data_IF_436955325546
#
_entry.id   IF_436955325546
#
_cell.length_a   1.000
_cell.length_b   1.000
_cell.length_c   1.000
_cell.angle_alpha   90.00
_cell.angle_beta   90.00
_cell.angle_gamma   90.00
#
_symmetry.space_group_name_H-M   'P 1'
#
loop_
_entity.id
_entity.type
_entity.pdbx_description
1 polymer ?
#
# COMPACT_ATOMS: atom_id res chain seq x y z
N UNK A 1 -27.67 -52.94 45.05
CA UNK A 1 -27.64 -51.43 45.39
C UNK A 1 -27.35 -50.57 44.24
N UNK A 2 -28.52 -49.53 44.80
CA UNK A 2 -29.06 -48.70 43.65
C UNK A 2 -28.39 -47.09 43.90
N UNK A 3 -29.26 -46.17 43.87
CA UNK A 3 -29.52 -46.18 42.45
C UNK A 3 -29.12 -44.88 41.18
N UNK A 4 -29.60 -45.30 40.07
CA UNK A 4 -31.08 -45.06 39.41
C UNK A 4 -31.49 -43.20 39.74
N UNK A 5 -32.09 -43.08 38.44
CA UNK A 5 -33.19 -41.51 38.22
C UNK A 5 -33.10 -40.85 37.03
N UNK A 6 -33.75 -41.48 36.18
CA UNK A 6 -35.33 -41.87 35.86
C UNK A 6 -34.95 -40.21 34.78
N UNK A 7 -35.27 -40.67 33.23
CA UNK A 7 -36.46 -39.82 32.53
C UNK A 7 -37.81 -40.29 33.51
N UNK A 8 -38.45 -38.77 33.04
CA UNK A 8 -39.91 -38.83 32.68
C UNK A 8 -40.26 -38.53 31.18
N UNK A 9 -41.18 -39.87 31.14
CA UNK A 9 -42.24 -39.42 30.09
C UNK A 9 -43.22 -39.55 30.39
N UNK A 10 -44.18 -38.95 29.60
CA UNK A 10 -45.70 -39.01 29.93
C UNK A 10 -46.71 -38.06 31.16
N UNK A 11 -47.20 -37.56 30.98
CA UNK A 11 -48.89 -37.86 30.12
C UNK A 11 -49.43 -36.48 30.01
N UNK A 12 -50.40 -36.74 28.73
CA UNK A 12 -51.36 -35.59 27.94
C UNK A 12 -52.46 -36.30 29.40
N UNK A 13 -53.13 -34.99 29.80
CA UNK A 13 -54.37 -35.27 30.90
C UNK A 13 -55.03 -34.10 30.20
N UNK A 14 -56.48 -34.59 29.75
CA UNK A 14 -57.62 -33.14 28.94
C UNK A 14 -58.10 -33.62 30.44
N UNK A 15 -58.23 -32.21 30.43
CA UNK A 15 -59.45 -31.36 31.55
C UNK A 15 -59.95 -30.33 31.20
N UNK A 16 -61.62 -29.61 31.40
CA UNK A 16 -61.91 -28.99 31.08
C UNK A 16 -61.80 -27.56 31.37
N UNK A 17 -61.99 -26.35 30.68
CA UNK A 17 -61.99 -24.88 30.62
C UNK A 17 -62.68 -24.06 31.85
N UNK A 18 -61.24 -23.32 32.14
CA UNK A 18 -61.45 -22.05 33.14
C UNK A 18 -60.77 -20.95 32.73
N UNK A 19 -61.17 -19.79 32.35
CA UNK A 19 -61.07 -18.61 31.84
C UNK A 19 -59.54 -17.83 32.77
N UNK A 20 -58.24 -18.00 32.33
CA UNK A 20 -57.24 -17.15 33.12
C UNK A 20 -56.58 -16.89 31.73
N UNK A 21 -56.71 -15.33 31.78
CA UNK A 21 -55.94 -14.56 30.49
C UNK A 21 -54.12 -14.54 30.84
N UNK A 22 -53.74 -15.10 30.23
CA UNK A 22 -52.51 -15.68 30.11
C UNK A 22 -51.59 -13.49 29.33
N UNK A 23 -51.27 -12.75 29.84
CA UNK A 23 -50.24 -11.82 29.65
C UNK A 23 -49.18 -12.45 28.87
N UNK A 24 -49.20 -12.59 27.54
CA UNK A 24 -48.03 -12.82 27.06
C UNK A 24 -46.72 -11.45 26.99
N UNK A 25 -45.80 -12.03 28.03
CA UNK A 25 -45.18 -11.17 27.76
C UNK A 25 -44.46 -11.34 26.26
N UNK A 26 -44.65 -10.41 25.81
CA UNK A 26 -43.93 -9.97 24.48
C UNK A 26 -42.35 -10.31 25.24
N UNK A 27 -41.69 -11.05 24.53
CA UNK A 27 -40.43 -11.21 24.42
C UNK A 27 -39.52 -10.67 23.28
N UNK A 28 -39.24 -9.29 23.47
CA UNK A 28 -39.11 -7.92 22.75
C UNK A 28 -37.84 -8.65 21.59
N UNK A 29 -38.39 -8.76 20.43
CA UNK A 29 -37.95 -8.81 19.78
C UNK A 29 -36.78 -7.75 19.75
N UNK A 30 -35.40 -8.12 19.74
CA UNK A 30 -34.01 -7.77 19.76
C UNK A 30 -34.13 -6.39 18.16
N UNK A 31 -34.43 -5.11 18.42
CA UNK A 31 -34.61 -4.95 17.34
C UNK A 31 -33.33 -5.29 16.58
N UNK A 32 -33.09 -5.41 15.11
CA UNK A 32 -31.64 -5.44 14.79
C UNK A 32 -31.46 -4.27 14.64
N UNK A 33 -30.48 -3.42 15.03
CA UNK A 33 -29.86 -1.83 14.89
C UNK A 33 -29.42 -2.01 13.64
N UNK A 34 -29.99 -1.64 12.62
CA UNK A 34 -29.83 -1.63 11.28
C UNK A 34 -28.68 -0.51 10.76
N UNK A 35 -27.41 -1.20 11.31
CA UNK A 35 -26.82 -0.21 10.60
C UNK A 35 -26.90 0.48 9.10
N UNK A 36 -25.96 1.19 8.63
CA UNK A 36 -26.37 2.21 7.34
C UNK A 36 -25.55 0.78 6.53
N UNK A 37 -23.91 0.53 6.78
CA UNK A 37 -23.22 -0.51 5.82
C UNK A 37 -23.03 -1.66 6.70
N UNK A 38 -22.68 -2.78 6.31
CA UNK A 38 -22.37 -4.41 6.53
C UNK A 38 -20.57 -3.84 6.94
N UNK A 39 -20.18 -2.94 5.86
CA UNK A 39 -18.40 -2.76 5.84
C UNK A 39 -18.66 -1.01 4.99
N UNK A 40 -17.35 -1.06 5.93
CA UNK A 40 -16.92 0.49 5.64
C UNK A 40 -15.60 0.16 5.23
N UNK A 41 -14.93 0.50 4.27
CA UNK A 41 -13.89 0.80 3.75
C UNK A 41 -13.53 2.12 3.66
N UNK A 42 -12.22 2.56 4.19
CA UNK A 42 -11.35 3.95 4.80
C UNK A 42 -10.12 3.63 3.60
N UNK A 43 -10.60 4.62 2.54
CA UNK A 43 -9.09 4.77 1.68
C UNK A 43 -9.26 4.26 0.21
N UNK A 44 -9.47 5.38 -0.37
CA UNK A 44 -9.68 4.93 -2.21
C UNK A 44 -8.30 5.01 -3.17
N UNK A 45 -7.52 4.46 -2.30
CA UNK A 45 -5.64 4.20 -2.94
C UNK A 45 -5.79 2.84 -3.62
N UNK A 46 -4.78 2.37 -4.11
CA UNK A 46 -4.95 0.76 -4.74
C UNK A 46 -5.40 -0.52 -3.80
N UNK A 47 -5.16 -0.37 -2.44
CA UNK A 47 -5.27 -1.45 -1.73
C UNK A 47 -6.69 -1.03 -0.82
N UNK A 48 -7.26 -0.59 -0.55
CA UNK A 48 -8.61 -0.11 -0.41
C UNK A 48 -9.85 -0.79 -1.31
N UNK A 49 -9.35 0.65 -2.85
CA UNK A 49 -10.18 -0.23 -3.94
C UNK A 49 -10.21 -1.39 -4.47
N UNK A 50 -8.60 -2.28 -3.97
CA UNK A 50 -8.77 -3.68 -4.20
C UNK A 50 -9.54 -4.57 -3.67
N UNK A 51 -9.90 -4.23 -1.91
CA UNK A 51 -10.15 -4.56 -0.62
C UNK A 51 -11.91 -4.80 -1.15
N UNK A 52 -12.25 -3.32 -1.44
CA UNK A 52 -13.54 -3.06 -1.45
C UNK A 52 -14.17 -4.11 -2.58
N UNK A 53 -13.58 -3.62 -3.74
CA UNK A 53 -13.94 -5.15 -5.08
C UNK A 53 -13.90 -6.44 -4.65
N UNK A 54 -12.68 -6.71 -3.90
CA UNK A 54 -12.50 -8.46 -3.56
C UNK A 54 -13.62 -8.54 -2.99
N UNK A 55 -13.96 -8.21 -1.58
CA UNK A 55 -15.09 -8.19 -0.36
C UNK A 55 -16.68 -8.15 -1.03
N UNK A 56 -17.12 -7.66 -1.99
CA UNK A 56 -17.90 -7.18 -3.04
C UNK A 56 -18.19 -8.55 -3.64
N UNK A 57 -17.17 -9.12 -4.42
CA UNK A 57 -16.89 -10.56 -4.82
C UNK A 57 -17.53 -11.45 -4.32
N UNK A 58 -16.76 -11.14 -3.11
CA UNK A 58 -16.91 -12.76 -1.90
C UNK A 58 -18.54 -12.69 -1.25
N UNK A 59 -18.78 -11.36 -1.17
CA UNK A 59 -20.05 -10.96 -0.18
C UNK A 59 -21.35 -9.87 -1.42
N UNK A 60 -21.97 -10.66 -2.04
CA UNK A 60 -22.57 -9.90 -3.04
C UNK A 60 -23.66 -9.22 -2.43
N UNK A 61 -24.25 -9.62 -1.51
CA UNK A 61 -25.93 -9.07 -0.69
C UNK A 61 -24.90 -8.01 0.47
N UNK A 62 -23.66 -7.99 0.53
CA UNK A 62 -23.31 -6.91 1.84
C UNK A 62 -23.52 -5.67 0.93
N UNK A 63 -23.86 -4.57 1.95
CA UNK A 63 -23.90 -3.39 1.66
C UNK A 63 -22.40 -2.18 2.25
N UNK A 64 -21.33 -2.46 0.93
CA UNK A 64 -20.52 -1.95 1.43
C UNK A 64 -19.97 -0.53 1.17
N UNK A 65 -19.42 -0.16 2.00
CA UNK A 65 -19.23 1.65 1.21
C UNK A 65 -17.51 1.75 1.23
N UNK A 66 -17.09 2.32 0.59
CA UNK A 66 -16.08 2.91 0.26
C UNK A 66 -15.97 4.52 0.36
N UNK A 67 -14.96 4.56 1.00
CA UNK A 67 -14.97 6.28 1.62
C UNK A 67 -13.39 6.75 1.05
N UNK A 68 -13.30 7.80 0.35
CA UNK A 68 -12.16 8.57 -0.08
C UNK A 68 -12.10 9.84 0.32
N UNK A 69 -11.12 10.74 0.58
CA UNK A 69 -11.25 11.83 0.97
C UNK A 69 -11.24 13.04 -0.20
N UNK A 70 -10.49 12.69 -1.07
CA UNK A 70 -9.84 13.50 -2.63
C UNK A 70 -11.24 13.33 -3.26
N UNK A 71 -11.63 14.08 -4.01
CA UNK A 71 -12.27 13.88 -5.40
C UNK A 71 -12.48 12.75 -6.61
N UNK A 72 -11.38 12.40 -6.16
CA UNK A 72 -10.85 11.53 -7.22
C UNK A 72 -9.74 10.00 -6.21
N UNK A 73 -9.81 9.08 -7.10
CA UNK A 73 -8.94 7.77 -6.98
C UNK A 73 -7.47 7.72 -6.67
N UNK A 74 -6.67 7.00 -5.69
CA UNK A 74 -5.54 7.44 -6.41
C UNK A 74 -4.49 8.70 -6.35
N UNK A 75 -4.94 9.40 -5.80
CA UNK A 75 -4.76 10.80 -5.81
C UNK A 75 -3.03 11.24 -4.77
N UNK A 76 -2.99 10.16 -4.23
CA UNK A 76 -1.74 9.99 -3.04
C UNK A 76 -0.08 9.09 -3.71
N UNK A 77 0.29 8.24 -2.62
CA UNK A 77 1.21 6.97 -2.87
C UNK A 77 0.87 6.67 -4.16
N UNK A 78 -0.77 6.00 -4.66
CA UNK A 78 -0.97 4.64 -5.46
C UNK A 78 -0.57 6.09 -6.72
N UNK A 79 -0.73 7.02 -7.29
CA UNK A 79 -0.84 7.88 -7.98
C UNK A 79 0.79 8.41 -8.33
N UNK A 80 1.24 8.55 -7.68
CA UNK A 80 2.74 9.30 -7.24
C UNK A 80 3.88 7.97 -6.86
N UNK A 81 4.00 6.98 -7.93
CA UNK A 81 5.28 5.72 -7.94
C UNK A 81 5.22 6.18 -9.13
N UNK A 82 6.88 4.95 -9.51
CA UNK A 82 7.40 4.82 -11.26
C UNK A 82 6.22 3.43 -11.60
N UNK A 83 5.12 3.34 -11.40
CA UNK A 83 4.58 2.60 -11.72
C UNK A 83 5.03 0.79 -12.03
N UNK A 84 6.03 0.23 -11.55
CA UNK A 84 6.89 -1.02 -11.67
C UNK A 84 5.53 -1.93 -10.97
N UNK A 85 5.31 -3.32 -11.99
CA UNK A 85 5.03 -4.64 -11.40
C UNK A 85 6.36 -4.99 -11.03
N UNK A 86 6.52 -5.25 -9.94
CA UNK A 86 7.42 -6.06 -9.22
C UNK A 86 7.61 -7.31 -9.60
N UNK A 87 8.86 -7.67 -9.41
CA UNK A 87 9.06 -9.51 -9.60
C UNK A 87 9.72 -9.85 -8.09
N UNK A 88 9.98 -9.27 -6.90
CA UNK A 88 9.97 -9.50 -5.57
C UNK A 88 11.55 -9.87 -5.22
N UNK A 89 12.49 -9.29 -6.17
CA UNK A 89 13.96 -9.42 -6.50
C UNK A 89 14.40 -9.03 -4.97
N UNK A 90 14.30 -8.27 -4.83
CA UNK A 90 14.94 -7.36 -2.66
C UNK A 90 13.68 -8.39 -1.79
N UNK A 91 12.88 -8.54 -1.85
CA UNK A 91 12.27 -9.08 -0.43
C UNK A 91 12.62 -10.25 0.28
N UNK A 92 12.70 -10.17 2.07
CA UNK A 92 13.02 -11.28 2.62
C UNK A 92 12.17 -12.80 2.12
N UNK A 93 12.66 -13.62 1.60
CA UNK A 93 12.38 -15.19 1.69
C UNK A 93 11.33 -15.16 2.92
N UNK A 94 10.11 -16.29 2.71
CA UNK A 94 9.22 -15.88 3.88
C UNK A 94 8.11 -15.06 3.77
N UNK A 95 8.87 -13.68 3.98
CA UNK A 95 7.87 -12.38 4.16
C UNK A 95 6.70 -12.26 3.50
N UNK A 96 5.39 -11.50 3.78
CA UNK A 96 4.28 -11.80 2.83
C UNK A 96 4.96 -10.73 2.07
N UNK A 97 5.39 -9.33 2.07
CA UNK A 97 6.06 -9.08 0.59
C UNK A 97 6.60 -9.99 -0.59
N UNK A 98 7.34 -11.02 -0.01
CA UNK A 98 7.64 -11.83 -0.63
C UNK A 98 6.56 -12.85 -1.66
N UNK A 99 6.11 -13.42 -1.09
CA UNK A 99 4.34 -14.29 -1.23
C UNK A 99 3.58 -13.02 -2.45
N UNK A 100 3.48 -12.02 -1.29
CA UNK A 100 2.50 -10.97 -2.00
C UNK A 100 2.59 -10.46 -3.30
N UNK A 101 4.02 -9.97 -3.35
CA UNK A 101 5.00 -9.61 -4.52
C UNK A 101 4.71 -10.54 -5.73
N UNK A 102 5.09 -11.85 -5.34
CA UNK A 102 5.41 -13.00 -6.42
C UNK A 102 3.76 -13.19 -7.11
N UNK A 103 2.57 -13.10 -5.67
CA UNK A 103 1.29 -13.39 -6.03
C UNK A 103 0.89 -12.34 -7.25
N UNK A 104 0.92 -11.12 -6.65
CA UNK A 104 0.37 -10.03 -6.73
C UNK A 104 1.08 -9.38 -8.46
N UNK A 105 2.04 -9.65 -8.97
CA UNK A 105 2.51 -9.65 -10.02
C UNK A 105 1.61 -10.11 -11.24
N UNK A 106 1.52 -11.36 -10.50
CA UNK A 106 0.65 -12.21 -11.79
C UNK A 106 -0.75 -11.76 -12.02
N UNK A 107 -1.16 -11.33 -10.71
CA UNK A 107 -2.56 -10.92 -10.78
C UNK A 107 -2.80 -9.54 -11.54
N UNK A 108 -1.68 -8.45 -11.10
CA UNK A 108 -1.80 -7.47 -11.77
C UNK A 108 -2.06 -7.31 -13.03
N UNK A 109 -1.08 -8.44 -13.75
CA UNK A 109 -0.79 -8.71 -15.73
C UNK A 109 -2.07 -9.05 -16.04
N UNK A 110 -2.52 -9.94 -15.05
CA UNK A 110 -4.22 -11.01 -15.59
C UNK A 110 -5.23 -9.68 -15.52
N UNK A 111 -4.83 -9.08 -14.65
CA UNK A 111 -6.07 -7.98 -14.21
C UNK A 111 -6.05 -7.25 -15.63
N UNK A 112 -4.75 -6.47 -16.05
CA UNK A 112 -4.60 -5.65 -16.95
C UNK A 112 -5.03 -6.43 -18.11
N UNK A 113 -4.71 -7.65 -18.20
CA UNK A 113 -5.38 -8.45 -19.78
C UNK A 113 -6.65 -8.46 -19.87
N UNK A 114 -7.29 -8.71 -18.50
CA UNK A 114 -9.15 -8.91 -18.56
C UNK A 114 -9.62 -7.43 -18.76
N UNK A 115 -8.82 -6.54 -18.21
CA UNK A 115 -9.67 -5.48 -18.03
C UNK A 115 -9.08 -4.05 -19.34
N UNK A 116 -8.44 -4.80 -20.33
CA UNK A 116 -7.56 -3.91 -21.53
C UNK A 116 -7.17 -2.66 -20.87
N UNK A 117 -6.26 -3.13 -19.89
CA UNK A 117 -5.66 -1.97 -18.86
C UNK A 117 -3.97 -1.60 -19.89
N UNK A 118 -3.51 -0.69 -20.18
CA UNK A 118 -1.88 -0.27 -20.48
C UNK A 118 -0.95 -1.51 -19.34
N UNK A 119 -0.30 -2.17 -19.82
CA UNK A 119 0.95 -3.16 -18.87
C UNK A 119 2.03 -3.55 -20.06
N UNK A 120 3.38 -3.00 -19.62
CA UNK A 120 4.27 -3.79 -20.51
C UNK A 120 5.45 -4.70 -19.39
N UNK A 121 6.12 -5.71 -20.12
CA UNK A 121 6.72 -6.50 -19.08
C UNK A 121 8.48 -6.12 -19.89
N UNK A 122 8.75 -4.81 -19.78
CA UNK A 122 9.86 -4.70 -20.18
C UNK A 122 10.98 -5.30 -19.60
N UNK A 123 10.95 -5.62 -18.16
CA UNK A 123 12.19 -6.75 -17.48
C UNK A 123 12.71 -5.28 -16.95
N UNK A 124 13.70 -6.02 -15.91
CA UNK A 124 14.39 -4.95 -15.64
C UNK A 124 16.32 -5.46 -15.27
N UNK A 125 17.05 -4.30 -15.30
CA UNK A 125 18.75 -5.01 -15.66
C UNK A 125 18.72 -4.52 -13.99
N UNK A 126 19.59 -4.95 -12.65
CA UNK A 126 20.29 -4.40 -11.82
C UNK A 126 21.75 -4.60 -12.35
N UNK A 127 22.56 -3.01 -12.19
CA UNK A 127 23.64 -2.99 -13.13
C UNK A 127 24.40 -2.90 -12.12
N UNK A 128 25.76 -3.44 -11.71
CA UNK A 128 26.68 -3.52 -11.08
C UNK A 128 27.99 -2.28 -11.79
N UNK A 129 28.62 -1.64 -11.24
CA UNK A 129 29.32 -0.56 -11.74
C UNK A 129 30.91 -0.82 -10.74
N UNK A 130 30.60 -1.70 -9.46
CA UNK A 130 31.72 -2.06 -8.88
C UNK A 130 31.82 -3.16 -8.37
N UNK A 131 33.18 -3.54 -8.26
CA UNK A 131 33.66 -5.18 -7.40
C UNK A 131 32.73 -5.31 -6.51
N UNK A 132 32.49 -4.39 -5.20
CA UNK A 132 31.66 -4.74 -4.48
C UNK A 132 29.86 -4.72 -5.02
N UNK A 133 29.58 -4.36 -5.69
CA UNK A 133 28.41 -4.55 -6.28
C UNK A 133 28.17 -5.99 -6.97
N UNK A 134 28.91 -6.35 -7.74
CA UNK A 134 29.31 -7.62 -8.41
C UNK A 134 29.01 -8.76 -6.87
N UNK A 135 29.82 -8.61 -6.15
CA UNK A 135 29.59 -9.40 -4.71
C UNK A 135 27.91 -9.41 -4.63
N UNK A 136 27.49 -8.70 -4.36
CA UNK A 136 26.47 -7.92 -3.75
C UNK A 136 25.12 -8.74 -4.48
N UNK A 137 25.92 -8.56 -5.49
CA UNK A 137 24.51 -9.04 -6.85
C UNK A 137 24.25 -10.65 -6.91
N UNK A 138 25.77 -11.56 -6.33
CA UNK A 138 25.65 -12.64 -6.26
C UNK A 138 24.46 -13.35 -4.64
N UNK A 139 24.51 -12.23 -4.04
CA UNK A 139 23.57 -12.46 -2.51
C UNK A 139 21.78 -12.00 -3.35
N UNK A 140 22.27 -11.28 -4.18
CA UNK A 140 20.18 -11.12 -4.83
C UNK A 140 19.88 -11.95 -5.73
N UNK A 141 20.98 -12.87 -6.30
CA UNK A 141 20.86 -13.63 -7.00
C UNK A 141 20.45 -15.31 -6.50
N UNK A 142 21.03 -15.31 -5.30
CA UNK A 142 20.56 -16.72 -4.20
C UNK A 142 19.14 -16.72 -3.70
N UNK A 143 19.17 -15.37 -3.42
CA UNK A 143 17.46 -14.75 -2.80
C UNK A 143 16.72 -14.82 -4.05
N UNK A 144 16.93 -14.28 -5.30
CA UNK A 144 15.66 -14.74 -6.59
C UNK A 144 15.62 -16.00 -6.66
N UNK A 145 16.36 -16.87 -6.64
CA UNK A 145 16.25 -18.74 -6.32
C UNK A 145 15.47 -18.99 -5.35
N UNK A 146 15.61 -18.54 -4.18
CA UNK A 146 14.89 -18.85 -2.53
C UNK A 146 13.52 -18.28 -2.86
N UNK A 147 13.27 -17.28 -3.65
CA UNK A 147 11.81 -16.55 -3.69
C UNK A 147 11.22 -17.28 -5.12
N UNK A 148 12.04 -18.33 -5.96
CA UNK A 148 11.61 -18.52 -7.13
C UNK A 148 11.37 -17.63 -8.47
N UNK A 149 12.63 -17.22 -8.44
CA UNK A 149 12.35 -15.61 -9.14
C UNK A 149 12.90 -16.20 -10.52
N UNK A 150 13.11 -15.82 -11.73
CA UNK A 150 14.36 -15.89 -12.99
C UNK A 150 14.83 -14.83 -13.14
N UNK A 151 16.16 -15.20 -12.38
CA UNK A 151 17.09 -14.33 -12.99
C UNK A 151 18.64 -14.45 -13.79
N UNK A 152 18.72 -13.80 -14.26
CA UNK A 152 19.84 -14.24 -15.22
C UNK A 152 21.09 -13.31 -15.22
N UNK A 153 22.14 -13.83 -15.01
CA UNK A 153 23.16 -13.08 -14.88
C UNK A 153 23.43 -12.49 -16.14
N UNK A 154 24.05 -10.79 -16.30
CA UNK A 154 24.36 -10.94 -17.68
C UNK A 154 26.03 -10.23 -17.41
N UNK A 155 27.08 -11.01 -18.15
CA UNK A 155 28.30 -10.17 -18.40
C UNK A 155 28.09 -9.06 -19.00
N UNK A 156 29.08 -8.09 -18.90
CA UNK A 156 29.43 -6.74 -19.12
C UNK A 156 29.18 -6.70 -20.90
N UNK A 157 29.44 -7.37 -22.03
CA UNK A 157 29.45 -7.53 -23.66
C UNK A 157 27.76 -7.65 -23.16
N UNK A 158 27.29 -8.63 -22.49
CA UNK A 158 26.03 -8.81 -22.67
C UNK A 158 24.56 -7.66 -22.00
N UNK A 159 25.12 -6.86 -20.95
CA UNK A 159 24.79 -5.40 -20.65
C UNK A 159 24.89 -4.65 -21.86
N UNK A 160 26.13 -4.46 -22.51
CA UNK A 160 26.15 -3.34 -23.50
C UNK A 160 25.11 -4.18 -24.53
N UNK A 161 25.33 -4.84 -25.21
CA UNK A 161 24.48 -5.69 -26.10
C UNK A 161 22.81 -5.26 -25.89
N UNK A 162 22.26 -5.44 -24.30
CA UNK A 162 21.27 -5.29 -23.58
C UNK A 162 20.51 -3.71 -23.87
N UNK A 163 21.23 -3.24 -23.55
CA UNK A 163 21.16 -1.43 -23.11
C UNK A 163 22.33 -0.38 -23.00
N UNK A 164 22.89 0.04 -24.56
CA UNK A 164 23.91 0.34 -25.49
C UNK A 164 24.31 1.58 -24.72
N UNK A 165 23.63 2.07 -24.08
CA UNK A 165 23.64 3.61 -23.57
C UNK A 165 23.65 3.44 -21.93
N UNK A 166 23.81 2.03 -21.03
CA UNK A 166 24.61 1.75 -19.99
C UNK A 166 25.54 1.01 -19.85
N UNK A 167 26.15 1.43 -18.60
CA UNK A 167 27.57 1.27 -18.06
C UNK A 167 27.54 0.40 -16.74
N UNK A 168 28.70 -0.75 -16.79
CA UNK A 168 28.47 -1.63 -15.99
C UNK A 168 29.47 -2.40 -16.15
N UNK A 169 29.92 -3.24 -14.78
CA UNK A 169 30.73 -4.60 -14.75
C UNK A 169 29.75 -6.04 -15.05
N UNK A 170 28.53 -6.04 -14.91
CA UNK A 170 27.58 -6.74 -15.31
C UNK A 170 26.45 -6.43 -15.12
N UNK A 171 25.17 -7.41 -14.87
CA UNK A 171 23.90 -6.99 -14.25
C UNK A 171 23.34 -8.37 -13.95
N UNK A 172 22.35 -8.49 -13.19
CA UNK A 172 21.17 -8.94 -13.09
C UNK A 172 19.87 -8.94 -13.85
N UNK A 173 19.52 -9.40 -14.81
CA UNK A 173 17.83 -9.36 -15.61
C UNK A 173 17.34 -10.10 -15.22
N UNK A 174 16.09 -9.49 -14.79
CA UNK A 174 14.95 -9.82 -14.09
C UNK A 174 13.43 -9.57 -15.24
N UNK A 175 13.34 -10.90 -16.20
CA UNK A 175 12.46 -10.62 -17.06
C UNK A 175 10.82 -10.28 -17.18
N UNK A 176 10.68 -11.10 -15.43
CA UNK A 176 9.19 -10.99 -14.54
C UNK A 176 9.28 -9.60 -14.73
N UNK A 177 9.47 -8.62 -14.50
CA UNK A 177 8.76 -7.43 -14.06
C UNK A 177 8.44 -6.83 -15.06
N UNK A 178 7.66 -5.37 -15.09
CA UNK A 178 7.07 -5.13 -15.73
C UNK A 178 7.02 -3.17 -15.25
N UNK A 179 5.85 -2.97 -16.00
CA UNK A 179 5.27 -1.15 -15.65
C UNK A 179 3.73 -1.14 -16.20
N UNK A 180 3.31 -0.55 -15.68
CA UNK A 180 1.63 -0.30 -15.73
C UNK A 180 1.29 1.21 -15.41
N UNK A 181 -0.20 1.20 -15.47
CA UNK A 181 -0.99 2.61 -14.68
C UNK A 181 -1.68 2.16 -13.68
N UNK A 182 -1.04 2.24 -12.25
CA UNK A 182 -1.63 2.17 -11.25
C UNK A 182 -2.95 2.87 -10.68
N UNK A 183 -2.87 4.45 -11.43
CA UNK A 183 -4.25 5.42 -11.43
C UNK A 183 -5.26 4.47 -12.13
N UNK A 184 -5.16 4.23 -13.46
CA UNK A 184 -6.03 3.59 -14.24
C UNK A 184 -6.24 1.93 -13.73
N UNK A 185 -5.47 1.46 -12.97
CA UNK A 185 -5.73 0.25 -12.38
C UNK A 185 -7.20 0.15 -11.49
N UNK A 186 -6.28 1.31 -10.09
CA UNK A 186 -7.38 1.98 -9.03
C UNK A 186 -8.52 1.99 -9.79
N UNK A 187 -8.80 2.99 -10.67
CA UNK A 187 -9.93 3.43 -10.86
C UNK A 187 -10.85 2.32 -11.70
N UNK A 188 -10.15 1.70 -12.21
CA UNK A 188 -10.70 0.27 -12.73
C UNK A 188 -11.85 -1.08 -11.85
N UNK A 189 -10.71 -0.96 -10.89
CA UNK A 189 -10.87 -1.78 -9.33
C UNK A 189 -12.49 -0.86 -8.92
N UNK A 190 -12.42 0.58 -8.82
CA UNK A 190 -13.53 1.19 -7.89
C UNK A 190 -14.69 1.00 -8.81
N UNK A 191 -14.36 0.93 -10.17
CA UNK A 191 -15.40 0.86 -11.29
C UNK A 191 -16.13 -0.31 -11.09
N UNK A 192 -15.46 -1.25 -11.24
CA UNK A 192 -15.68 -2.88 -11.26
C UNK A 192 -16.34 -3.13 -9.73
N UNK A 193 -16.36 -2.72 -8.70
CA UNK A 193 -16.95 -2.51 -7.25
C UNK A 193 -18.00 -1.78 -7.44
N UNK A 194 -18.01 -0.55 -7.89
CA UNK A 194 -19.66 0.03 -7.90
C UNK A 194 -20.45 -0.27 -8.90
N UNK A 195 -19.86 -1.20 -9.78
CA UNK A 195 -21.16 -1.74 -10.74
C UNK A 195 -21.75 -3.36 -10.58
N UNK A 196 -20.64 -3.86 -9.13
CA UNK A 196 -21.42 -5.00 -8.58
C UNK A 196 -21.94 -4.40 -7.31
N UNK A 197 -22.49 -3.39 -7.30
CA UNK A 197 -23.30 -2.54 -6.33
C UNK A 197 -22.90 -2.09 -5.36
N UNK A 198 -21.50 -1.59 -5.30
CA UNK A 198 -20.42 -1.32 -4.07
C UNK A 198 -21.54 -0.04 -3.88
N UNK A 199 -21.02 0.92 -3.00
CA UNK A 199 -21.08 2.60 -2.52
C UNK A 199 -19.78 2.81 -2.48
N UNK A 200 -19.94 4.16 -3.28
CA UNK A 200 -18.48 5.09 -3.06
C UNK A 200 -18.62 6.35 -2.53
N UNK A 201 -18.55 6.84 -1.96
CA UNK A 201 -18.28 8.40 -1.39
C UNK A 201 -16.89 9.19 -1.58
N UNK A 202 -16.32 9.92 -2.67
CA UNK A 202 -15.16 11.14 -2.67
C UNK A 202 -15.49 11.93 -1.64
N UNK A 203 -14.34 12.77 -1.62
CA UNK A 203 -14.17 14.57 -1.20
C UNK A 203 -14.88 14.66 0.15
N UNK A 204 -14.59 13.19 1.15
CA UNK A 204 -15.48 12.89 2.63
C UNK A 204 -14.26 12.18 3.28
N UNK A 205 -13.62 13.78 4.21
CA UNK A 205 -12.32 13.14 4.89
C UNK A 205 -12.90 12.26 6.64
N UNK A 206 -12.26 11.27 6.89
CA UNK A 206 -13.14 10.67 8.45
C UNK A 206 -12.21 11.56 9.00
N UNK A 207 -12.82 11.66 10.25
CA UNK A 207 -12.80 12.85 11.11
C UNK A 207 -12.81 12.54 12.66
N UNK A 208 -13.92 11.21 13.01
CA UNK A 208 -13.92 10.72 13.94
C UNK A 208 -14.48 9.10 13.76
N UNK A 209 -13.70 8.41 14.24
CA UNK A 209 -14.24 6.90 14.57
C UNK A 209 -14.40 6.64 16.25
N UNK A 210 -15.69 6.21 16.33
CA UNK A 210 -16.25 5.12 17.53
C UNK A 210 -16.88 4.38 17.59
N UNK A 211 -16.02 3.01 18.16
CA UNK A 211 -16.93 1.65 18.40
C UNK A 211 -17.36 1.71 19.24
N UNK A 212 -18.10 0.48 19.58
CA UNK A 212 -19.54 0.16 20.35
C UNK A 212 -19.19 -1.54 20.21
N UNK A 213 -20.08 -2.21 20.87
CA UNK A 213 -20.13 -3.56 20.94
C UNK A 213 -21.09 -3.58 20.02
N UNK A 214 -21.93 -2.73 19.04
CA UNK A 214 -22.87 -3.52 17.78
C UNK A 214 -22.37 -2.84 17.18
N UNK A 215 -21.74 -1.76 16.45
CA UNK A 215 -21.52 -1.05 15.13
C UNK A 215 -19.96 0.44 15.54
N UNK A 216 -19.47 0.54 14.31
CA UNK A 216 -18.52 1.55 14.66
C UNK A 216 -19.78 2.85 13.74
N UNK A 217 -19.63 4.05 14.41
CA UNK A 217 -19.53 5.12 13.92
C UNK A 217 -18.70 5.92 13.09
N UNK A 218 -18.81 6.22 12.17
CA UNK A 218 -17.94 7.39 11.62
C UNK A 218 -18.58 8.39 10.78
N UNK A 219 -17.98 9.31 11.65
CA UNK A 219 -18.21 11.02 10.85
C UNK A 219 -17.45 11.27 9.62
N UNK A 220 -17.94 11.66 8.91
CA UNK A 220 -16.76 12.74 7.45
C UNK A 220 -17.05 14.18 7.63
N UNK A 221 -16.17 14.83 6.80
CA UNK A 221 -16.23 16.02 6.44
C UNK A 221 -15.75 16.47 5.17
N UNK A 222 -16.75 16.74 4.59
CA UNK A 222 -16.72 17.17 2.91
C UNK A 222 -15.82 19.08 2.99
N UNK A 223 -14.87 18.57 2.05
CA UNK A 223 -13.65 19.80 2.11
C UNK A 223 -13.82 20.40 0.70
N UNK A 224 -15.66 20.13 -0.30
CA UNK A 224 -15.44 21.35 -0.95
C UNK A 224 -17.23 21.80 -0.80
N UNK A 225 -17.88 21.42 -0.11
CA UNK A 225 -19.08 21.92 0.71
C UNK A 225 -18.90 23.27 1.06
N UNK A 226 -20.07 24.26 0.37
CA UNK A 226 -19.88 25.60 0.50
C UNK A 226 -20.51 25.97 2.32
N UNK A 227 -20.89 24.81 3.12
CA UNK A 227 -21.29 24.64 4.40
C UNK A 227 -20.55 23.69 4.61
N UNK A 228 -19.20 22.82 5.27
CA UNK A 228 -19.06 21.97 5.87
C UNK A 228 -20.33 21.36 6.65
N UNK A 229 -20.96 20.33 5.83
CA UNK A 229 -22.06 19.23 5.62
C UNK A 229 -20.69 18.01 6.32
N UNK A 230 -20.69 18.03 7.53
CA UNK A 230 -20.25 16.23 8.23
C UNK A 230 -21.29 15.51 7.72
N UNK A 231 -20.78 14.10 7.27
CA UNK A 231 -21.90 12.79 7.28
C UNK A 231 -21.71 12.26 8.52
N UNK A 232 -22.44 11.76 9.06
CA UNK A 232 -22.37 10.55 10.10
C UNK A 232 -23.42 9.15 9.25
N UNK A 233 -22.34 8.19 9.49
CA UNK A 233 -22.94 6.79 9.40
C UNK A 233 -22.78 5.90 10.41
N UNK A 234 -22.84 4.95 10.40
CA UNK A 234 -22.98 3.46 10.96
C UNK A 234 -22.40 2.48 10.25
N UNK A 235 -21.40 1.69 10.50
CA UNK A 235 -20.87 0.32 9.59
C UNK A 235 -21.26 -0.76 11.06
N UNK A 236 -21.44 -2.06 10.55
CA UNK A 236 -20.84 -3.25 11.47
C UNK A 236 -19.17 -3.88 11.84
N UNK A 237 -18.91 -3.64 10.74
CA UNK A 237 -17.06 -3.58 10.47
C UNK A 237 -16.49 -2.16 9.66
N UNK A 238 -15.46 -2.28 9.87
CA UNK A 238 -14.80 -1.50 9.53
C UNK A 238 -12.99 -1.75 8.63
N UNK A 239 -12.74 -1.13 7.26
CA UNK A 239 -11.11 -1.44 7.17
C UNK A 239 -10.63 -0.31 6.55
N UNK A 240 -9.86 0.05 7.70
CA UNK A 240 -8.58 1.34 6.70
C UNK A 240 -7.90 1.02 6.62
N UNK A 241 -7.84 1.35 5.34
CA UNK A 241 -6.48 1.40 3.99
C UNK A 241 -5.82 2.87 3.84
N UNK A 242 -5.53 3.49 4.98
CA UNK A 242 -5.34 5.18 4.74
C UNK A 242 -3.86 5.51 4.30
N UNK A 243 -2.92 4.74 4.40
CA UNK A 243 -1.79 4.86 3.96
C UNK A 243 -0.96 5.82 4.70
N UNK A 244 -0.74 6.98 3.88
CA UNK A 244 -0.19 7.91 4.86
C UNK A 244 -0.34 8.92 6.44
N UNK A 245 -2.02 8.16 6.35
CA UNK A 245 -2.82 8.66 7.63
C UNK A 245 -2.86 7.24 8.19
N UNK A 246 -2.08 6.39 8.33
CA UNK A 246 -2.74 4.66 9.02
C UNK A 246 -2.61 5.20 10.44
N UNK A 247 -1.30 5.07 10.63
CA UNK A 247 -1.46 5.80 12.65
C UNK A 247 -2.24 6.43 13.26
N UNK A 248 -2.79 7.72 12.08
CA UNK A 248 -3.69 8.47 12.54
C UNK A 248 -5.34 7.45 12.63
N UNK A 249 -5.16 6.74 11.80
CA UNK A 249 -6.90 6.45 11.82
C UNK A 249 -6.91 4.94 12.97
N UNK A 250 -5.75 4.31 12.81
CA UNK A 250 -5.35 3.29 14.00
C UNK A 250 -5.32 3.64 15.50
N UNK A 251 -5.22 5.14 15.62
CA UNK A 251 -5.02 6.00 16.58
C UNK A 251 -6.55 6.65 17.07
N UNK A 252 -7.40 6.97 15.91
CA UNK A 252 -9.32 7.22 15.80
C UNK A 252 -9.71 6.44 16.67
N UNK A 253 -9.22 4.76 16.38
CA UNK A 253 -9.90 3.61 16.98
C UNK A 253 -9.52 2.98 18.33
N UNK A 254 -8.67 4.41 18.98
CA UNK A 254 -8.73 3.94 19.98
C UNK A 254 -7.04 2.68 19.89
N UNK A 255 -6.68 2.30 19.32
CA UNK A 255 -5.92 0.95 19.19
C UNK A 255 -4.46 1.38 19.20
N UNK A 256 -4.27 0.79 20.42
CA UNK A 256 -2.72 1.31 20.91
C UNK A 256 -1.46 0.67 20.03
N UNK A 257 -1.14 1.68 19.48
CA UNK A 257 0.00 1.68 18.52
C UNK A 257 1.42 2.19 19.21
N UNK A 258 2.26 1.43 18.76
CA UNK A 258 3.58 1.62 19.38
C UNK A 258 5.07 2.01 17.84
N UNK A 259 4.26 2.39 16.81
CA UNK A 259 4.60 2.79 15.97
C UNK A 259 3.85 4.33 15.29
N UNK A 260 4.94 5.16 14.64
CA UNK A 260 4.26 6.37 13.57
C UNK A 260 4.64 6.20 11.79
N UNK A 261 3.58 6.80 11.37
CA UNK A 261 4.08 6.86 9.67
C UNK A 261 4.99 8.27 10.29
N UNK A 262 6.32 7.92 8.91
CA UNK A 262 7.17 8.78 8.87
C UNK A 262 7.57 8.82 7.75
N UNK A 263 7.08 10.17 6.91
CA UNK A 263 6.65 10.56 5.42
C UNK A 263 8.24 10.46 5.11
N UNK A 264 8.83 9.92 3.81
CA UNK A 264 9.83 9.65 3.06
C UNK A 264 9.29 10.16 1.87
N UNK A 265 9.86 11.54 1.15
CA UNK A 265 9.64 12.01 -0.19
C UNK A 265 11.05 11.52 -0.95
N UNK A 266 10.04 11.56 -2.30
CA UNK A 266 11.32 10.90 -3.30
C UNK A 266 11.33 11.93 -4.45
N UNK A 267 12.16 12.56 -4.68
CA UNK A 267 12.37 13.39 -6.32
C UNK A 267 12.19 12.84 -7.58
N UNK A 268 11.87 12.86 -8.59
CA UNK A 268 12.04 12.48 -9.71
C UNK A 268 12.62 13.64 -10.70
N UNK A 269 12.72 12.81 -11.52
CA UNK A 269 12.89 14.08 -12.75
C UNK A 269 12.34 13.28 -14.40
N UNK A 270 12.00 14.17 -15.01
CA UNK A 270 11.64 13.69 -16.32
C UNK A 270 12.27 13.76 -17.29
N UNK A 271 12.89 12.75 -18.41
CA UNK A 271 13.69 13.02 -19.44
C UNK A 271 12.89 13.75 -20.76
N UNK A 272 13.39 14.59 -21.23
CA UNK A 272 13.20 15.48 -22.32
C UNK A 272 12.89 14.16 -23.76
N UNK A 273 12.04 14.54 -24.37
CA UNK A 273 11.46 12.97 -25.36
C UNK A 273 12.46 12.43 -26.18
N UNK A 274 13.42 13.47 -26.68
CA UNK A 274 14.84 12.93 -27.30
C UNK A 274 15.47 11.54 -26.80
N UNK A 275 15.15 11.49 -25.57
CA UNK A 275 15.75 10.41 -24.80
C UNK A 275 15.03 9.31 -24.18
N UNK A 276 13.34 9.61 -24.55
CA UNK A 276 13.01 8.31 -24.79
C UNK A 276 12.86 6.88 -24.36
N UNK A 277 14.22 6.83 -25.82
CA UNK A 277 14.35 5.29 -26.17
C UNK A 277 16.01 5.46 -25.60
N UNK A 278 16.26 6.08 -24.57
CA UNK A 278 17.43 5.90 -23.92
C UNK A 278 17.55 4.50 -23.17
N UNK A 279 16.58 3.88 -22.92
CA UNK A 279 16.57 2.59 -22.24
C UNK A 279 15.18 1.86 -22.18
N UNK A 280 15.40 0.71 -23.10
CA UNK A 280 14.04 -0.43 -23.14
C UNK A 280 13.89 -0.97 -21.89
N UNK A 281 15.03 -1.11 -20.85
CA UNK A 281 14.41 -1.99 -19.83
C UNK A 281 14.26 -1.13 -18.53
N UNK A 282 14.10 -1.46 -17.50
CA UNK A 282 14.48 -0.49 -16.03
C UNK A 282 15.62 -0.83 -15.40
N UNK A 283 16.28 -0.01 -15.19
CA UNK A 283 18.05 0.05 -14.75
C UNK A 283 17.97 0.47 -13.33
N UNK A 284 18.27 -0.10 -12.51
CA UNK A 284 18.48 -0.19 -10.46
C UNK A 284 19.84 -0.35 -10.28
N UNK A 285 20.48 0.26 -9.71
CA UNK A 285 21.68 0.33 -9.46
C UNK A 285 21.33 -1.31 -8.38
N UNK A 286 22.42 -1.65 -7.83
CA UNK A 286 23.04 -2.72 -7.14
C UNK A 286 22.44 -2.23 -5.60
N UNK A 287 21.53 -2.08 -4.82
CA UNK A 287 21.32 -1.90 -3.54
C UNK A 287 22.65 -1.80 -2.38
N UNK A 288 22.68 -0.84 -1.81
CA UNK A 288 23.33 -0.52 -0.38
C UNK A 288 22.85 -1.12 0.72
N UNK A 289 23.08 -2.31 1.51
CA UNK A 289 21.70 -2.83 2.98
C UNK A 289 22.29 -1.31 3.52
N UNK A 290 23.11 -0.54 3.95
CA UNK A 290 23.31 1.01 4.79
C UNK A 290 22.51 1.63 4.41
N UNK A 291 21.91 1.68 2.87
CA UNK A 291 21.27 2.50 2.37
C UNK A 291 19.80 2.36 1.75
N UNK A 292 19.11 1.48 2.39
CA UNK A 292 18.14 0.61 1.54
C UNK A 292 16.95 1.40 0.87
N UNK A 293 16.74 2.96 1.06
CA UNK A 293 16.29 3.67 0.50
C UNK A 293 16.67 4.32 -0.65
N UNK A 294 18.25 4.13 -0.89
CA UNK A 294 18.99 5.24 -1.75
C UNK A 294 19.51 4.27 -3.17
N UNK A 295 18.56 4.66 -4.28
CA UNK A 295 19.03 4.17 -5.77
C UNK A 295 18.35 5.07 -6.85
N UNK A 296 18.99 5.99 -7.49
CA UNK A 296 18.34 6.75 -8.44
C UNK A 296 18.06 5.65 -9.67
N UNK A 297 16.61 5.50 -9.87
CA UNK A 297 16.66 4.66 -11.33
C UNK A 297 16.23 5.18 -12.74
N UNK A 298 16.82 4.52 -13.83
CA UNK A 298 16.04 5.31 -15.00
C UNK A 298 14.80 4.27 -15.33
N UNK A 299 13.63 4.35 -15.48
CA UNK A 299 12.36 4.09 -15.56
C UNK A 299 11.65 4.70 -16.28
N UNK A 300 11.57 3.51 -17.73
CA UNK A 300 10.93 3.95 -18.64
C UNK A 300 9.58 3.90 -18.20
N UNK A 301 8.56 4.47 -18.19
CA UNK A 301 7.26 4.66 -17.79
C UNK A 301 5.71 4.26 -19.01
N UNK A 302 4.63 3.79 -18.48
CA UNK A 302 3.92 3.02 -19.87
C UNK A 302 3.70 4.10 -20.53
N UNK A 303 3.50 5.34 -20.61
CA UNK A 303 2.94 6.60 -21.25
C UNK A 303 4.35 6.67 -22.34
N UNK A 304 5.70 5.90 -22.53
CA UNK A 304 6.61 6.65 -23.33
C UNK A 304 7.96 7.23 -22.84
N UNK A 305 7.10 8.04 -22.09
CA UNK A 305 8.29 8.96 -21.21
C UNK A 305 9.34 7.96 -20.14
N UNK A 306 10.48 8.47 -19.52
CA UNK A 306 11.87 8.06 -18.96
C UNK A 306 11.96 8.93 -17.79
N UNK A 307 11.54 8.31 -16.72
CA UNK A 307 11.88 8.92 -15.67
C UNK A 307 13.14 9.04 -15.38
N UNK A 308 13.87 9.52 -14.20
CA UNK A 308 15.16 9.40 -13.42
C UNK A 308 14.63 9.34 -12.07
N UNK A 309 14.84 8.66 -10.89
CA UNK A 309 14.78 8.73 -9.91
C UNK A 309 13.64 7.16 -8.85
N UNK A 310 13.41 7.02 -7.82
CA UNK A 310 13.38 8.59 -6.75
C UNK A 310 15.22 8.91 -5.74
N UNK A 311 15.30 9.84 -5.45
CA UNK A 311 15.89 10.11 -4.37
C UNK A 311 15.32 9.65 -2.47
N UNK A 312 15.54 9.61 -1.41
CA UNK A 312 15.10 9.68 -0.40
C UNK A 312 15.21 11.01 0.29
N UNK A 313 14.46 11.33 0.80
CA UNK A 313 14.67 12.85 2.05
C UNK A 313 13.71 12.31 2.68
N UNK A 314 13.40 13.49 4.25
CA UNK A 314 12.37 13.89 4.90
C UNK A 314 11.39 14.26 4.64
N UNK A 315 10.32 13.65 4.67
CA UNK A 315 8.57 14.51 4.10
C UNK A 315 8.67 15.56 5.86
N UNK A 316 8.39 16.63 5.73
CA UNK A 316 8.05 17.45 6.77
C UNK A 316 6.48 17.54 6.47
N UNK A 317 5.59 17.08 5.69
CA UNK A 317 3.64 16.79 5.46
C UNK A 317 3.82 15.62 5.03
N UNK A 318 2.66 14.83 5.10
CA UNK A 318 2.43 13.63 4.96
C UNK A 318 2.23 13.38 3.20
N UNK A 319 1.35 14.28 3.36
CA UNK A 319 1.01 15.11 1.65
C UNK A 319 1.31 15.76 1.10
N UNK A 320 2.89 16.74 1.33
CA UNK A 320 3.25 17.46 0.34
C UNK A 320 4.31 17.36 -1.04
N UNK A 321 3.33 17.37 -1.53
CA UNK A 321 3.91 16.72 -2.69
C UNK A 321 4.53 18.30 -3.79
N UNK A 322 3.90 19.26 -3.65
CA UNK A 322 4.24 20.35 -3.56
C UNK A 322 5.54 21.16 -3.77
N UNK A 323 6.25 21.98 -3.96
CA UNK A 323 6.99 22.39 -3.63
C UNK A 323 7.17 22.95 -2.27
N UNK A 324 6.73 23.81 -1.25
CA UNK A 324 6.38 23.58 0.07
C UNK A 324 5.69 22.37 0.71
N UNK A 325 6.48 21.79 1.29
CA UNK A 325 6.64 20.16 2.04
C UNK A 325 6.96 20.55 3.28
N UNK A 326 5.44 21.32 4.00
CA UNK A 326 5.68 21.95 5.56
C UNK A 326 3.71 21.70 6.20
N UNK A 327 3.97 20.69 6.92
CA UNK A 327 2.69 21.25 8.07
C UNK A 327 3.52 20.95 9.27
N UNK A 328 2.58 21.87 10.22
CA UNK A 328 2.73 22.18 11.67
C UNK A 328 2.30 20.67 12.59
N UNK A 329 1.75 20.45 11.74
CA UNK A 329 0.58 19.37 12.85
C UNK A 329 1.23 17.88 12.28
N UNK A 330 2.01 17.63 11.07
CA UNK A 330 2.20 16.43 10.48
C UNK A 330 4.08 16.39 11.19
N UNK A 331 4.76 17.56 11.58
CA UNK A 331 5.83 18.03 12.21
C UNK A 331 5.92 17.45 13.44
N UNK A 332 4.91 18.45 14.06
CA UNK A 332 5.09 17.79 15.45
C UNK A 332 4.94 16.65 16.07
N UNK A 333 3.89 16.02 15.21
CA UNK A 333 3.54 14.70 15.48
C UNK A 333 4.50 13.44 15.15
N UNK A 334 5.73 13.90 14.27
CA UNK A 334 6.92 13.55 14.02
C UNK A 334 8.14 13.87 15.17
N UNK A 335 7.96 14.94 15.33
CA UNK A 335 9.17 15.25 16.45
C UNK A 335 9.12 14.91 17.74
N UNK A 336 7.75 14.85 18.32
CA UNK A 336 7.21 14.37 19.51
C UNK A 336 7.17 13.04 19.83
N UNK A 337 7.80 12.21 18.67
CA UNK A 337 7.71 10.64 18.77
C UNK A 337 8.93 10.31 18.99
N UNK A 338 9.38 9.03 20.23
CA UNK A 338 10.87 8.52 20.13
C UNK A 338 11.64 7.88 19.05
N UNK A 339 10.42 7.44 18.32
CA UNK A 339 11.11 6.19 17.14
C UNK A 339 11.64 7.06 16.15
N UNK A 340 11.11 8.76 16.05
CA UNK A 340 11.84 8.91 14.62
C UNK A 340 13.60 9.58 15.35
N UNK A 341 13.84 9.83 16.17
CA UNK A 341 14.95 9.91 16.89
C UNK A 341 15.81 9.93 16.79
N UNK A 342 15.53 8.12 17.24
CA UNK A 342 16.30 6.62 17.24
C UNK A 342 16.59 6.56 15.51
N UNK A 343 15.57 6.62 14.40
CA UNK A 343 16.28 6.32 13.23
C UNK A 343 17.09 7.58 12.97
N UNK A 344 16.85 8.99 13.20
CA UNK A 344 17.61 9.70 12.73
C UNK A 344 18.78 9.45 13.33
N UNK A 345 19.34 9.16 14.58
CA UNK A 345 20.73 8.79 15.41
C UNK A 345 21.26 7.66 14.50
N UNK A 346 20.71 6.56 14.08
CA UNK A 346 21.42 5.38 13.67
C UNK A 346 21.32 5.66 12.16
N UNK A 347 20.84 6.48 11.42
CA UNK A 347 21.10 6.86 10.50
C UNK A 347 22.12 7.85 9.55
N UNK A 348 22.03 9.16 11.22
CA UNK A 348 22.77 9.95 10.53
C UNK A 348 23.98 10.26 9.66
N UNK A 349 25.52 9.38 10.27
CA UNK A 349 26.16 9.26 9.34
C UNK A 349 26.27 9.21 8.08
N UNK A 350 25.53 8.00 7.40
CA UNK A 350 24.95 7.44 6.05
C UNK A 350 24.22 8.47 5.18
N UNK A 351 23.44 9.55 6.06
CA UNK A 351 22.53 10.56 5.64
C UNK A 351 22.41 11.52 5.19
N UNK A 352 23.77 12.02 6.13
CA UNK A 352 24.03 13.59 5.63
C UNK A 352 24.61 13.65 4.24
N UNK A 353 25.67 13.09 4.21
CA UNK A 353 25.85 13.13 2.50
C UNK A 353 25.27 13.04 1.57
N UNK A 354 24.64 11.88 1.47
CA UNK A 354 23.69 11.55 0.43
C UNK A 354 22.51 11.91 0.49
N UNK A 355 21.99 12.60 1.18
CA UNK A 355 20.70 13.67 2.03
C UNK A 355 21.26 14.85 0.46
N UNK A 356 22.79 15.43 1.27
CA UNK A 356 23.19 16.21 -0.08
C UNK A 356 23.29 16.41 -1.38
N UNK A 357 23.55 15.20 -1.65
CA UNK A 357 24.03 14.75 -2.93
C UNK A 357 22.19 14.64 -3.46
N UNK A 358 21.49 14.01 -3.02
CA UNK A 358 19.90 13.80 -3.56
C UNK A 358 18.81 15.42 -3.36
N UNK A 359 19.51 16.52 -2.82
CA UNK A 359 18.68 17.65 -2.88
C UNK A 359 19.31 18.22 -3.81
N UNK A 360 20.09 18.11 -4.50
CA UNK A 360 20.45 19.27 -5.77
C UNK A 360 20.64 18.50 -7.05
N UNK A 361 20.76 19.08 -8.08
CA UNK A 361 20.37 18.33 -9.23
C UNK A 361 21.92 17.92 -9.83
N UNK A 362 23.23 18.68 -9.89
CA UNK A 362 24.11 17.92 -9.69
C UNK A 362 24.62 16.52 -9.05
N UNK A 363 24.42 16.59 -7.78
CA UNK A 363 24.41 15.01 -7.18
C UNK A 363 23.64 14.08 -7.43
N UNK A 364 22.64 14.50 -8.12
CA UNK A 364 21.53 13.44 -8.27
C UNK A 364 21.83 12.85 -9.81
N UNK A 365 22.46 13.85 -10.77
CA UNK A 365 23.23 13.68 -12.18
C UNK A 365 24.63 12.32 -11.91
N UNK A 366 25.18 12.58 -10.76
CA UNK A 366 26.42 12.19 -10.49
C UNK A 366 26.12 10.67 -10.22
N UNK A 367 24.96 10.54 -9.75
CA UNK A 367 24.45 9.38 -9.20
C UNK A 367 24.61 8.25 -10.23
N UNK A 368 23.09 9.09 -11.46
CA UNK A 368 22.85 8.68 -12.77
C UNK A 368 23.73 8.06 -13.57
N UNK A 369 24.64 8.89 -13.63
CA UNK A 369 26.35 9.18 -14.65
C UNK A 369 26.73 7.41 -14.12
N UNK A 370 26.68 7.19 -12.27
CA UNK A 370 27.55 6.08 -12.37
C UNK A 370 27.47 4.71 -13.61
N UNK A 371 26.59 4.54 -14.27
CA UNK A 371 25.64 3.84 -15.29
C UNK A 371 24.90 3.89 -16.50
N UNK A 372 24.55 5.48 -16.43
CA UNK A 372 24.32 6.26 -17.84
C UNK A 372 24.55 7.65 -18.05
N UNK A 373 26.56 7.39 -18.54
CA UNK A 373 27.19 8.83 -18.63
C UNK A 373 26.64 9.86 -19.29
N UNK A 374 26.01 9.41 -20.49
CA UNK A 374 25.51 10.35 -21.69
C UNK A 374 24.53 11.14 -21.22
N UNK A 375 24.02 11.14 -20.20
CA UNK A 375 23.02 12.31 -19.33
C UNK A 375 23.58 13.67 -19.22
N UNK A 376 22.80 14.58 -19.31
CA UNK A 376 23.71 16.07 -18.78
C UNK A 376 22.73 16.52 -17.93
N UNK A 377 23.01 17.54 -17.43
CA UNK A 377 21.93 18.83 -16.27
C UNK A 377 20.79 18.84 -16.88
N UNK A 378 20.66 19.61 -17.78
CA UNK A 378 19.31 20.10 -18.20
C UNK A 378 18.67 18.79 -19.25
N UNK A 379 18.74 17.54 -19.01
CA UNK A 379 18.15 16.85 -19.34
C UNK A 379 17.46 16.47 -18.44
N UNK A 380 17.34 16.89 -16.97
CA UNK A 380 16.44 16.37 -15.57
C UNK A 380 15.72 17.99 -15.43
N UNK A 381 14.57 17.08 -16.37
CA UNK A 381 13.06 18.24 -16.09
C UNK A 381 12.13 17.98 -14.88
N UNK A 382 11.68 18.79 -13.98
CA UNK A 382 11.09 18.44 -12.89
C UNK A 382 10.13 17.22 -13.35
N UNK A 383 9.77 16.81 -12.51
CA UNK A 383 8.62 15.32 -12.15
C UNK A 383 7.66 15.55 -11.15
N UNK A 384 6.36 15.03 -10.84
CA UNK A 384 5.74 15.01 -9.57
C UNK A 384 6.59 14.27 -8.30
N UNK A 385 6.73 14.66 -7.70
CA UNK A 385 7.50 13.83 -6.48
C UNK A 385 6.52 12.60 -5.83
N UNK A 386 6.93 11.41 -5.20
CA UNK A 386 6.25 10.66 -4.62
C UNK A 386 6.53 10.68 -3.04
N UNK A 387 5.79 10.06 -2.21
CA UNK A 387 5.79 10.26 -0.37
C UNK A 387 5.59 8.39 -0.28
N UNK A 388 6.61 8.02 0.44
CA UNK A 388 6.60 6.72 0.93
C UNK A 388 6.37 7.11 2.53
N UNK A 389 5.05 6.25 2.89
CA UNK A 389 4.57 6.21 4.10
C UNK A 389 5.08 4.86 4.98
N UNK A 390 6.46 5.33 5.70
CA UNK A 390 6.98 4.14 6.73
C UNK A 390 6.42 4.40 7.73
N UNK A 391 6.17 2.70 8.55
CA UNK A 391 6.14 2.90 9.94
C UNK A 391 7.27 2.33 10.71
N UNK A 392 7.46 3.43 11.62
CA UNK A 392 8.80 3.69 12.56
C UNK A 392 7.99 3.09 13.51
N UNK A 393 8.92 1.63 14.50
CA UNK A 393 8.54 1.50 15.86
C UNK A 393 9.04 2.57 16.68
N UNK A 394 8.89 2.56 18.02
CA UNK A 394 8.91 3.14 18.78
C UNK A 394 10.44 3.31 19.56
N UNK A 395 11.27 1.82 19.18
CA UNK A 395 12.99 1.54 19.39
C UNK A 395 13.60 2.06 18.13
N UNK A 396 12.86 2.91 16.80
CA UNK A 396 13.76 3.11 15.46
C UNK A 396 13.83 1.99 14.71
N UNK A 397 13.05 0.86 15.05
CA UNK A 397 13.44 0.27 14.00
C UNK A 397 12.00 0.69 13.06
N UNK A 398 12.53 -0.04 11.21
CA UNK A 398 11.87 0.45 10.47
C UNK A 398 11.20 -0.65 9.80
N UNK A 399 9.72 -0.85 10.15
CA UNK A 399 8.80 -1.96 9.63
C UNK A 399 8.83 -2.30 8.10
N UNK A 400 9.75 -3.40 8.04
CA UNK A 400 10.12 -4.10 6.37
C UNK A 400 8.98 -4.92 6.13
N UNK A 401 7.98 -5.68 6.55
CA UNK A 401 6.98 -6.19 6.08
C UNK A 401 5.71 -5.44 6.31
N UNK A 402 4.63 -6.15 5.60
CA UNK A 402 3.41 -5.61 6.29
C UNK A 402 2.78 -5.76 7.43
N UNK A 403 2.14 -4.50 7.72
CA UNK A 403 1.44 -4.33 9.07
C UNK A 403 0.45 -4.32 9.23
N UNK A 404 -0.63 -4.81 10.16
CA UNK A 404 -2.07 -4.84 10.23
C UNK A 404 -2.60 -4.85 12.01
N UNK A 405 -3.27 -4.19 11.93
CA UNK A 405 -4.01 -4.05 13.62
C UNK A 405 -5.45 -4.47 13.69
N UNK A 406 -6.14 -4.62 14.28
CA UNK A 406 -7.55 -5.10 14.90
C UNK A 406 -8.55 -5.08 16.05
N UNK A 407 -9.54 -4.31 16.21
CA UNK A 407 -10.49 -4.50 17.36
C UNK A 407 -11.22 -5.62 17.06
N UNK A 408 -12.57 -5.20 17.85
CA UNK A 408 -13.43 -6.27 17.47
C UNK A 408 -14.00 -5.89 16.44
N UNK A 409 -14.13 -5.11 15.73
CA UNK A 409 -14.90 -4.68 14.83
C UNK A 409 -14.35 -3.74 13.30
N UNK A 410 -12.81 -3.45 14.00
CA UNK A 410 -12.24 -3.28 12.63
C UNK A 410 -10.98 -3.51 11.99
N UNK A 411 -10.25 -3.80 11.09
CA UNK A 411 -9.05 -3.80 10.48
C UNK A 411 -8.21 -2.57 10.09
N UNK A 412 -6.61 -2.62 10.25
CA UNK A 412 -6.51 -1.45 9.72
C UNK A 412 -4.85 -2.06 8.72
N UNK A 413 -4.74 -1.35 7.89
CA UNK A 413 -3.30 -1.62 6.79
C UNK A 413 -2.91 -1.04 7.25
N UNK A 414 -1.68 -0.94 8.56
CA UNK A 414 -0.31 0.05 9.58
C UNK A 414 0.58 0.11 8.33
N UNK A 415 0.93 -0.52 7.75
CA UNK A 415 2.29 -0.45 6.97
C UNK A 415 2.28 -1.46 5.94
N UNK A 416 2.17 -0.48 4.48
CA UNK A 416 2.04 -0.78 3.11
C UNK A 416 2.81 -0.21 2.56
N UNK A 417 4.41 -0.16 2.38
CA UNK A 417 4.88 0.28 1.27
C UNK A 417 5.32 -0.36 0.41
N UNK A 418 6.27 -0.03 -0.72
CA UNK A 418 6.45 -0.86 -1.79
C UNK A 418 6.85 -2.51 -1.06
N UNK A 419 6.19 -3.46 -2.07
CA UNK A 419 5.35 -3.67 -3.55
C UNK A 419 4.10 -3.33 -3.34
N UNK A 420 3.31 -2.39 -2.16
CA UNK A 420 1.61 -2.85 -2.07
C UNK A 420 1.12 -2.26 -2.75
N UNK A 421 1.41 -1.62 -4.22
CA UNK A 421 0.86 -1.28 -5.37
C UNK A 421 0.84 -2.98 -6.29
N UNK A 422 1.68 -3.66 -6.56
CA UNK A 422 1.89 -4.98 -7.37
C UNK A 422 1.47 -5.77 -6.54
N UNK A 423 1.28 -5.40 -4.91
CA UNK A 423 0.58 -6.78 -4.21
C UNK A 423 -1.06 -6.50 -3.75
N UNK A 424 -0.97 -5.30 -4.51
CA UNK A 424 -2.54 -5.16 -3.65
C UNK A 424 -3.76 -5.92 -3.41
N UNK A 425 -3.88 -6.83 -4.77
CA UNK A 425 -4.76 -7.58 -5.01
C UNK A 425 -4.85 -9.14 -3.64
N UNK A 426 -3.37 -9.57 -3.73
CA UNK A 426 -2.93 -10.46 -2.77
C UNK A 426 -3.49 -10.36 -1.07
N UNK A 427 -2.82 -8.26 -0.68
CA UNK A 427 -3.50 -7.93 0.16
C UNK A 427 -4.61 -7.68 0.67
N UNK A 428 -5.96 -7.85 -0.47
CA UNK A 428 -6.90 -7.29 -0.75
C UNK A 428 -7.75 -8.53 -0.41
N UNK A 429 -6.82 -9.83 -0.76
CA UNK A 429 -7.44 -11.01 -0.51
C UNK A 429 -7.02 -11.74 1.43
N UNK A 430 -6.16 -11.30 1.43
CA UNK A 430 -5.70 -11.44 2.75
C UNK A 430 -6.61 -10.48 3.90
N UNK A 431 -6.78 -9.70 3.39
CA UNK A 431 -7.87 -8.68 4.58
C UNK A 431 -9.12 -9.37 4.41
N UNK A 432 -9.95 -9.74 3.18
CA UNK A 432 -10.81 -10.59 2.88
C UNK A 432 -11.19 -11.64 4.20
N UNK A 433 -10.20 -12.42 4.19
CA UNK A 433 -9.66 -13.64 4.81
C UNK A 433 -9.72 -12.90 6.38
N UNK A 434 -8.89 -12.32 6.83
CA UNK A 434 -9.30 -11.73 8.06
C UNK A 434 -10.13 -11.17 8.07
N UNK A 435 -11.02 -10.51 8.02
CA UNK A 435 -12.44 -9.58 7.86
C UNK A 435 -13.61 -10.77 7.91
N UNK A 436 -13.65 -12.43 7.32
CA UNK A 436 -14.22 -13.36 7.24
C UNK A 436 -14.41 -14.22 8.56
N UNK A 437 -12.84 -14.27 8.68
CA UNK A 437 -12.70 -15.14 10.54
C UNK A 437 -13.22 -14.06 11.51
N UNK A 438 -12.87 -12.12 11.69
CA UNK A 438 -13.32 -11.34 12.56
C UNK A 438 -14.75 -11.06 12.69
N UNK A 439 -14.98 -10.40 11.35
CA UNK A 439 -16.20 -10.57 11.56
C UNK A 439 -17.32 -11.52 11.39
N UNK A 440 -17.16 -12.99 11.19
CA UNK A 440 -17.74 -14.06 10.89
C UNK A 440 -18.98 -13.64 9.96
N UNK A 441 -18.28 -13.38 8.46
CA UNK A 441 -19.11 -12.69 7.27
C UNK A 441 -20.10 -14.25 6.65
#
# INVERSE_FOLDING_TARGET
MPPAKAVPLIYVYYDGPENTQLKIKDRGRRKKTLTDYDITLIGGGIVGAATAMELKQRYPDARILLIEKENTFAAHQTGHNSGVIHAGVYYQPGSLKADFCKRGSRATIDFCRTHNLPFRQCGKLLVATTPLEMERMKALEGRCRENGIRAIRLSRQELNRAEPNILGLGALKVPATGITDFKKITAKMAYVFRHAGGTIMTGSDVSSLRETDTCITVRTFCKTAKKAAGHQLTTKYLIACGGLQADRLARMMDIDIDFRIIPFRGEYYCLPDRLNSIVSHLIYPIPDPDLPFLGVHLTPMIDGSVTVGPNATLGWKREGYGTINLDPSDTLDMLTFKGFWQVMGTHLKSGIGEWIDSIYKPGYLRRIRKYCPSLGVDDLSPYPAGIRAQAVLKDGSLVHDFLFARTGRSLHVCNAPSPAATSAMPIAGYLSDQAAEAFKL
#
